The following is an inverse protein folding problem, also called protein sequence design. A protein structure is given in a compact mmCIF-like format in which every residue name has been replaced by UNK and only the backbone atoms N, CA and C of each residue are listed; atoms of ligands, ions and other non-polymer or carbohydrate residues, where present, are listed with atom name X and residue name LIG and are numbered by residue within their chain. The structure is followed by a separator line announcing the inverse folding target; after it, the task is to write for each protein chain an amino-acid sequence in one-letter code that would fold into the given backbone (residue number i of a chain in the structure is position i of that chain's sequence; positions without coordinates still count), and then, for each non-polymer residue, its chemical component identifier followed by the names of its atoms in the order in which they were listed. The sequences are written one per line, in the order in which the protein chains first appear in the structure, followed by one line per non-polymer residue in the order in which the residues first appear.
data_IF_902244203693
#
_entry.id   IF_902244203693
#
_cell.length_a   1.000
_cell.length_b   1.000
_cell.length_c   1.000
_cell.angle_alpha   90.00
_cell.angle_beta   90.00
_cell.angle_gamma   90.00
#
_symmetry.space_group_name_H-M   'P 1'
#
loop_
_entity.id
_entity.type
_entity.pdbx_description
1 polymer ?
#
# COMPACT_ATOMS: atom_id res chain seq x y z
N UNK A 1 -34.18 0.71 -7.35
CA UNK A 1 -33.32 -0.37 -7.36
C UNK A 1 -33.11 -1.31 -6.07
N UNK A 2 -33.38 -2.49 -6.05
CA UNK A 2 -33.40 -3.36 -4.90
C UNK A 2 -32.09 -4.48 -4.85
N UNK A 3 -31.42 -5.05 -3.71
CA UNK A 3 -30.32 -5.79 -3.77
C UNK A 3 -30.91 -6.85 -3.20
N UNK A 4 -30.10 -8.34 -4.49
CA UNK A 4 -30.65 -8.92 -3.62
C UNK A 4 -29.68 -9.81 -2.64
N UNK A 5 -30.00 -11.15 -1.79
CA UNK A 5 -29.56 -11.96 -0.43
C UNK A 5 -28.54 -11.44 -0.38
N UNK A 6 -27.67 -12.22 -1.56
CA UNK A 6 -25.83 -12.35 -1.70
C UNK A 6 -25.26 -10.76 -2.14
N UNK A 7 -26.19 -10.14 -2.78
CA UNK A 7 -25.54 -8.53 -3.07
C UNK A 7 -25.25 -7.72 -1.52
N UNK A 8 -26.39 -8.21 -0.79
CA UNK A 8 -26.61 -7.20 0.57
C UNK A 8 -25.56 -8.15 1.60
N UNK A 9 -25.01 -9.60 1.52
CA UNK A 9 -24.29 -9.93 2.43
C UNK A 9 -23.18 -9.65 2.23
N UNK A 10 -22.52 -9.31 0.69
CA UNK A 10 -21.18 -8.98 0.04
C UNK A 10 -21.41 -7.56 0.67
N UNK A 11 -22.05 -6.94 0.43
CA UNK A 11 -22.05 -5.39 0.85
C UNK A 11 -21.81 -5.62 2.16
N UNK A 12 -22.45 -5.98 3.02
CA UNK A 12 -21.97 -6.05 4.67
C UNK A 12 -21.04 -6.44 4.86
N UNK A 13 -20.00 -7.60 4.62
CA UNK A 13 -19.02 -8.29 4.43
C UNK A 13 -18.00 -7.43 4.38
N UNK A 14 -18.09 -6.75 3.50
CA UNK A 14 -16.31 -5.06 3.13
C UNK A 14 -16.82 -4.00 3.98
N UNK A 15 -18.19 -3.82 4.75
CA UNK A 15 -18.44 -3.02 5.12
C UNK A 15 -17.85 -3.50 6.91
N UNK A 16 -17.88 -4.75 7.05
CA UNK A 16 -18.06 -5.42 8.44
C UNK A 16 -16.44 -5.42 8.46
N UNK A 17 -15.55 -5.97 7.42
CA UNK A 17 -13.94 -5.91 7.26
C UNK A 17 -13.59 -4.06 7.08
N UNK A 18 -13.99 -3.44 6.60
CA UNK A 18 -13.59 -2.00 7.00
C UNK A 18 -13.50 -1.85 8.69
N UNK A 19 -14.82 -1.74 9.55
CA UNK A 19 -15.01 -1.42 10.86
C UNK A 19 -14.63 -2.09 11.88
N UNK A 20 -13.79 -3.25 11.23
CA UNK A 20 -12.67 -4.03 12.34
C UNK A 20 -11.68 -4.34 11.83
N UNK A 21 -10.71 -3.88 10.84
CA UNK A 21 -9.62 -3.38 10.35
C UNK A 21 -8.61 -3.27 11.70
N UNK A 22 -9.34 -2.04 12.24
CA UNK A 22 -8.36 -1.81 13.18
C UNK A 22 -8.15 -2.58 14.79
N UNK A 23 -9.32 -3.59 14.77
CA UNK A 23 -9.63 -4.22 15.70
C UNK A 23 -10.00 -3.24 16.99
N UNK A 24 -10.69 -2.25 16.61
CA UNK A 24 -11.65 -1.79 17.88
C UNK A 24 -12.92 -1.67 17.37
N UNK A 25 -14.09 -0.67 17.78
CA UNK A 25 -15.32 -0.67 17.70
C UNK A 25 -15.24 0.44 17.87
N UNK A 26 -15.91 1.82 17.11
CA UNK A 26 -16.09 3.32 17.71
C UNK A 26 -17.85 2.87 17.68
N UNK A 27 -18.07 4.03 18.19
CA UNK A 27 -19.64 4.53 18.77
C UNK A 27 -20.34 4.98 17.17
N UNK A 28 -19.12 5.51 15.83
CA UNK A 28 -19.82 6.41 15.15
C UNK A 28 -19.98 5.70 13.77
N UNK A 29 -19.06 4.31 14.09
CA UNK A 29 -18.90 3.12 13.00
C UNK A 29 -20.32 2.03 13.48
N UNK A 30 -20.17 2.00 14.65
CA UNK A 30 -21.73 1.53 15.17
C UNK A 30 -23.16 2.09 14.68
N UNK A 31 -22.75 3.78 14.93
CA UNK A 31 -23.84 4.41 14.13
C UNK A 31 -23.90 4.46 12.61
N UNK A 32 -23.40 4.69 12.17
CA UNK A 32 -23.28 4.35 10.42
C UNK A 32 -23.69 2.92 9.64
N UNK A 33 -23.04 1.82 10.80
CA UNK A 33 -23.56 0.74 10.55
C UNK A 33 -25.18 0.16 10.54
N UNK A 34 -26.12 0.57 11.38
CA UNK A 34 -27.35 0.81 12.11
C UNK A 34 -27.98 2.03 11.10
N UNK A 35 -27.69 2.95 10.45
CA UNK A 35 -28.34 3.53 9.43
C UNK A 35 -28.14 2.76 8.46
N UNK A 36 -27.21 2.48 7.60
CA UNK A 36 -26.51 1.50 6.38
C UNK A 36 -27.70 0.35 6.55
N UNK A 37 -28.20 -0.13 7.26
CA UNK A 37 -29.33 -1.46 7.71
C UNK A 37 -30.14 -0.87 7.15
N UNK A 38 -30.74 0.20 7.85
CA UNK A 38 -32.25 1.03 7.34
C UNK A 38 -31.66 1.63 5.94
N UNK A 39 -30.91 1.85 5.41
CA UNK A 39 -30.78 2.22 3.82
C UNK A 39 -30.86 1.05 3.08
N UNK A 40 -30.28 -0.02 3.62
CA UNK A 40 -30.17 -1.86 2.46
C UNK A 40 -30.73 -2.32 2.87
N UNK A 41 -32.07 -2.03 3.54
CA UNK A 41 -32.95 -2.92 4.20
C UNK A 41 -32.48 -4.13 4.67
N UNK A 42 -31.46 -4.82 5.56
CA UNK A 42 -31.33 -5.75 5.99
C UNK A 42 -31.07 -5.63 7.52
N UNK A 43 -30.95 -7.22 8.32
CA UNK A 43 -31.17 -7.30 9.82
C UNK A 43 -29.64 -7.48 10.35
N UNK A 44 -29.92 -6.80 11.37
CA UNK A 44 -28.27 -7.32 12.49
C UNK A 44 -27.67 -8.33 12.35
N UNK A 45 -28.91 -9.66 12.05
CA UNK A 45 -28.15 -10.86 11.93
C UNK A 45 -27.39 -11.05 10.59
N UNK A 46 -27.58 -10.07 9.62
CA UNK A 46 -26.69 -10.53 8.46
C UNK A 46 -25.29 -10.11 8.82
N UNK A 47 -25.33 -8.96 9.79
CA UNK A 47 -23.40 -8.91 10.45
C UNK A 47 -23.08 -10.26 10.55
N UNK A 48 -23.50 -11.36 11.72
CA UNK A 48 -22.71 -12.29 11.90
C UNK A 48 -22.61 -13.39 10.64
N UNK A 49 -23.77 -13.11 9.50
CA UNK A 49 -23.95 -14.02 8.48
C UNK A 49 -22.57 -13.72 7.60
N UNK A 50 -22.32 -12.70 7.36
CA UNK A 50 -21.47 -11.82 6.73
C UNK A 50 -19.84 -12.21 6.89
N UNK A 51 -19.30 -12.02 8.66
CA UNK A 51 -18.34 -12.39 8.65
C UNK A 51 -18.06 -13.72 9.16
N UNK A 52 -19.05 -14.68 8.66
CA UNK A 52 -18.72 -16.29 8.11
C UNK A 52 -18.28 -16.07 6.87
N UNK A 53 -19.16 -15.42 5.61
CA UNK A 53 -18.52 -15.64 4.72
C UNK A 53 -17.63 -14.83 4.08
N UNK A 54 -16.93 -15.76 2.83
CA UNK A 54 -15.75 -15.69 1.81
C UNK A 54 -15.53 -14.44 1.51
N UNK A 55 -14.30 -13.62 2.28
CA UNK A 55 -14.21 -12.65 0.82
C UNK A 55 -14.13 -12.44 -0.23
N UNK A 56 -13.38 -13.34 -0.57
CA UNK A 56 -13.31 -13.93 -2.30
C UNK A 56 -14.41 -13.97 -3.15
N UNK A 57 -15.51 -14.63 -2.50
CA UNK A 57 -17.40 -14.45 -2.64
C UNK A 57 -17.58 -13.65 -3.05
N UNK A 58 -18.01 -12.59 -1.84
CA UNK A 58 -18.11 -11.08 -1.77
C UNK A 58 -17.92 -10.49 -2.99
N UNK A 59 -16.21 -10.10 -3.53
CA UNK A 59 -15.85 -9.54 -4.31
C UNK A 59 -16.32 -10.20 -5.89
N UNK A 60 -16.45 -11.28 -6.13
CA UNK A 60 -17.36 -11.63 -6.81
C UNK A 60 -18.94 -11.58 -7.32
N UNK A 61 -19.13 -11.64 -6.06
CA UNK A 61 -20.97 -11.24 -6.48
C UNK A 61 -20.72 -9.42 -6.56
N UNK A 62 -19.87 -8.79 -6.14
CA UNK A 62 -19.75 -7.32 -6.09
C UNK A 62 -19.66 -7.01 -7.71
N UNK A 63 -18.75 -7.83 -8.51
CA UNK A 63 -18.32 -7.44 -9.42
C UNK A 63 -19.36 -8.16 -10.38
N UNK A 64 -20.60 -8.88 -10.47
CA UNK A 64 -21.44 -9.04 -11.30
C UNK A 64 -22.14 -8.75 -11.25
N UNK A 65 -22.49 -7.34 -10.58
CA UNK A 65 -23.25 -6.05 -10.39
C UNK A 65 -23.67 -5.49 -11.46
N UNK A 66 -24.96 -5.59 -11.51
CA UNK A 66 -25.31 -4.11 -12.66
C UNK A 66 -24.02 -2.46 -12.31
N UNK A 67 -24.39 -2.16 -12.82
CA UNK A 67 -22.93 -0.53 -13.11
C UNK A 67 -24.12 0.58 -12.51
N UNK A 68 -25.36 0.15 -12.69
CA UNK A 68 -26.17 1.32 -11.77
C UNK A 68 -25.96 0.93 -9.99
N UNK A 69 -25.90 -0.28 -9.83
CA UNK A 69 -25.96 -0.52 -8.26
C UNK A 69 -24.31 -0.89 -7.85
N UNK A 70 -23.52 -1.04 -8.57
CA UNK A 70 -21.85 -0.76 -8.55
C UNK A 70 -21.92 0.69 -8.12
N UNK A 71 -22.45 1.79 -8.64
CA UNK A 71 -22.02 3.19 -8.38
C UNK A 71 -22.67 3.83 -6.84
N UNK A 72 -23.93 2.81 -5.99
CA UNK A 72 -24.95 3.02 -5.10
C UNK A 72 -23.54 2.24 -4.10
N UNK A 73 -22.93 1.22 -4.48
CA UNK A 73 -22.01 0.69 -3.88
C UNK A 73 -20.54 1.32 -3.61
N UNK A 74 -20.17 2.09 -4.46
CA UNK A 74 -18.98 2.70 -4.11
C UNK A 74 -19.19 4.47 -4.04
N UNK A 75 -20.56 4.72 -3.40
CA UNK A 75 -21.04 5.98 -2.69
C UNK A 75 -21.28 5.46 -1.20
N UNK A 76 -21.70 4.25 -1.04
CA UNK A 76 -21.36 3.90 0.77
C UNK A 76 -20.32 3.55 0.84
N UNK A 77 -19.65 2.77 0.26
CA UNK A 77 -17.97 2.86 0.79
C UNK A 77 -17.42 4.18 0.90
N UNK A 78 -17.46 4.85 0.00
CA UNK A 78 -16.55 5.96 0.14
C UNK A 78 -17.45 6.72 1.28
N UNK A 79 -18.99 6.84 1.46
CA UNK A 79 -19.13 7.54 2.87
C UNK A 79 -18.63 6.91 4.14
N UNK A 80 -18.51 5.13 3.80
CA UNK A 80 -17.85 4.93 5.30
C UNK A 80 -16.70 5.64 5.35
N UNK A 81 -15.63 5.57 4.22
CA UNK A 81 -14.31 6.08 4.87
C UNK A 81 -14.11 7.55 5.16
N UNK A 82 -15.46 8.31 5.43
CA UNK A 82 -15.40 9.69 5.87
C UNK A 82 -16.32 9.38 7.07
N UNK A 83 -16.67 9.24 7.39
CA UNK A 83 -17.85 8.84 8.77
C UNK A 83 -17.42 9.71 9.98
N UNK A 84 -15.99 9.71 10.53
CA UNK A 84 -15.51 10.22 12.10
C UNK A 84 -14.61 10.80 11.29
N UNK A 85 -13.92 11.43 10.39
CA UNK A 85 -12.95 13.09 10.28
C UNK A 85 -11.74 12.69 10.69
N UNK A 86 -11.16 11.05 10.76
CA UNK A 86 -10.08 11.01 10.85
C UNK A 86 -9.77 9.42 10.80
N UNK A 87 -9.50 9.54 8.99
CA UNK A 87 -9.56 8.43 8.07
C UNK A 87 -8.30 7.24 8.66
N UNK A 88 -9.00 6.16 8.89
CA UNK A 88 -7.40 4.76 9.42
C UNK A 88 -7.58 4.59 7.61
N UNK A 89 -5.90 4.51 7.42
CA UNK A 89 -5.66 3.91 6.62
C UNK A 89 -5.65 2.32 6.32
N UNK A 90 -5.96 1.42 7.03
CA UNK A 90 -6.55 -0.05 6.67
C UNK A 90 -7.98 0.08 6.87
N UNK A 91 -8.86 1.03 6.70
CA UNK A 91 -10.08 1.42 6.32
C UNK A 91 -9.88 1.44 4.61
N UNK A 92 -9.14 2.39 4.76
CA UNK A 92 -8.92 2.79 3.09
C UNK A 92 -8.38 1.81 1.56
N UNK A 93 -7.68 1.03 2.64
CA UNK A 93 -6.66 -0.02 2.15
C UNK A 93 -8.03 -1.00 1.21
N UNK A 94 -8.83 -1.21 2.62
CA UNK A 94 -9.70 -2.09 2.00
C UNK A 94 -10.92 -1.56 1.21
N UNK A 95 -11.42 -0.79 1.40
CA UNK A 95 -12.10 0.16 0.66
C UNK A 95 -11.88 -0.05 -1.01
N UNK A 96 -10.94 0.81 -1.02
CA UNK A 96 -9.65 0.65 -2.44
C UNK A 96 -9.70 -0.87 -2.73
N UNK A 97 -9.20 -1.90 -2.59
CA UNK A 97 -9.20 -3.13 -2.62
C UNK A 97 -10.48 -3.35 -3.34
N UNK A 98 -11.45 -3.23 -2.72
CA UNK A 98 -13.30 -3.04 -2.73
C UNK A 98 -13.58 -3.01 -4.31
N UNK A 99 -13.17 -1.78 -4.48
CA UNK A 99 -13.86 -1.17 -5.92
C UNK A 99 -12.55 -1.68 -6.68
N UNK A 100 -11.32 -1.87 -6.90
CA UNK A 100 -10.32 -2.87 -8.02
C UNK A 100 -10.59 -4.10 -7.86
N UNK A 101 -11.16 -4.63 -6.78
CA UNK A 101 -11.84 -6.42 -7.39
C UNK A 101 -13.12 -6.49 -7.95
N UNK A 102 -14.06 -5.48 -7.38
CA UNK A 102 -15.19 -5.59 -7.64
C UNK A 102 -15.80 -4.78 -9.34
N UNK A 103 -14.44 -4.18 -9.59
CA UNK A 103 -14.17 -3.41 -10.92
C UNK A 103 -15.38 -2.27 -10.64
N UNK A 104 -15.32 -1.67 -9.61
CA UNK A 104 -15.99 -0.55 -9.61
C UNK A 104 -15.29 0.61 -9.71
N UNK A 105 -15.35 1.94 -10.66
CA UNK A 105 -14.74 3.11 -10.65
C UNK A 105 -14.80 3.86 -9.23
N UNK A 106 -13.29 4.54 -9.04
CA UNK A 106 -12.99 5.10 -8.01
C UNK A 106 -12.77 6.88 -8.29
N UNK A 107 -14.11 7.19 -7.31
CA UNK A 107 -13.56 8.51 -7.60
C UNK A 107 -11.93 9.39 -7.71
N UNK A 108 -11.76 10.06 -8.12
CA UNK A 108 -10.11 10.82 -8.38
C UNK A 108 -9.87 11.10 -6.85
N UNK A 109 -10.21 11.59 -6.35
CA UNK A 109 -10.53 12.33 -4.63
C UNK A 109 -9.83 11.06 -3.86
N UNK A 110 -9.93 9.34 -3.99
CA UNK A 110 -9.54 8.73 -3.36
C UNK A 110 -8.38 7.92 -3.68
N UNK A 111 -8.33 8.11 -5.57
CA UNK A 111 -7.00 7.63 -5.86
C UNK A 111 -5.58 8.43 -5.85
N UNK A 112 -6.07 10.34 -5.88
CA UNK A 112 -4.59 10.70 -5.06
C UNK A 112 -4.63 10.35 -3.88
N UNK A 113 -5.17 9.85 -2.96
CA UNK A 113 -4.39 9.67 -1.51
C UNK A 113 -3.87 8.17 -1.33
N UNK A 114 -3.35 7.57 -2.84
CA UNK A 114 -2.46 6.69 -2.77
C UNK A 114 -1.07 6.89 -3.48
N UNK A 115 -0.32 6.59 -2.90
CA UNK A 115 1.00 6.69 -3.50
C UNK A 115 0.72 5.30 -4.32
N UNK A 116 0.64 5.08 -5.72
CA UNK A 116 1.18 4.17 -6.69
C UNK A 116 2.93 3.77 -6.62
N UNK A 117 2.80 2.48 -6.29
CA UNK A 117 4.31 1.81 -6.09
C UNK A 117 4.49 1.39 -6.77
N UNK A 118 3.82 1.00 -8.28
CA UNK A 118 3.56 -0.01 -9.55
C UNK A 118 4.99 0.36 -10.56
N UNK A 119 5.07 1.93 -10.35
CA UNK A 119 6.33 1.99 -11.13
C UNK A 119 6.88 3.40 -10.47
N UNK A 120 7.12 3.18 -9.28
CA UNK A 120 7.82 4.50 -8.98
C UNK A 120 9.10 5.02 -9.45
N UNK A 121 9.66 6.11 -9.24
CA UNK A 121 10.88 6.73 -9.53
C UNK A 121 10.63 7.60 -8.85
N UNK A 122 12.10 7.85 -8.14
CA UNK A 122 12.53 9.01 -7.54
C UNK A 122 13.37 9.40 -7.50
N UNK A 123 14.06 10.61 -7.37
CA UNK A 123 15.12 11.31 -7.83
C UNK A 123 15.90 12.09 -6.59
N UNK A 124 16.79 11.74 -6.09
CA UNK A 124 17.38 12.67 -4.89
C UNK A 124 18.19 13.50 -5.33
N UNK A 125 18.59 14.14 -4.84
CA UNK A 125 19.71 15.56 -5.17
C UNK A 125 21.17 15.09 -4.30
N UNK A 126 21.13 14.37 -3.52
CA UNK A 126 22.06 13.32 -3.02
C UNK A 126 21.50 12.49 -1.77
N UNK A 127 22.18 11.50 -1.37
CA UNK A 127 22.88 10.68 -0.21
C UNK A 127 23.17 10.84 1.04
N UNK A 128 22.48 10.49 2.05
CA UNK A 128 23.10 10.80 3.55
C UNK A 128 23.05 9.31 4.04
N UNK A 129 24.52 8.25 4.40
CA UNK A 129 24.55 7.39 4.68
C UNK A 129 24.80 7.25 6.30
N UNK A 130 24.13 6.37 7.14
CA UNK A 130 24.43 6.65 8.62
C UNK A 130 24.93 4.79 9.16
N UNK A 131 25.35 4.98 9.77
CA UNK A 131 25.74 3.72 10.86
C UNK A 131 25.26 3.76 12.21
N UNK A 132 24.97 3.12 12.51
CA UNK A 132 24.22 2.85 14.26
C UNK A 132 23.93 4.33 14.25
N UNK A 133 23.12 5.24 13.77
CA UNK A 133 22.75 6.21 13.85
C UNK A 133 23.70 7.30 13.52
N UNK A 134 25.11 7.34 13.34
CA UNK A 134 26.08 8.33 12.81
C UNK A 134 26.15 8.51 11.97
N UNK A 135 26.06 9.59 10.93
CA UNK A 135 26.45 10.16 9.47
C UNK A 135 27.90 9.49 9.31
N UNK A 136 28.31 8.71 8.43
CA UNK A 136 29.38 8.15 8.35
C UNK A 136 29.91 9.08 6.65
N UNK A 137 29.28 9.79 6.16
CA UNK A 137 29.76 9.60 4.94
C UNK A 137 28.72 11.50 4.07
N UNK A 138 29.80 12.44 4.59
CA UNK A 138 29.46 13.83 3.36
C UNK A 138 29.43 13.75 2.02
N UNK A 139 30.18 12.62 1.23
CA UNK A 139 30.74 12.32 -0.09
C UNK A 139 29.53 12.11 -0.93
N UNK A 140 28.76 11.40 -0.27
CA UNK A 140 27.16 11.42 -1.05
C UNK A 140 26.28 12.24 -1.35
N UNK A 141 26.37 13.12 -0.23
CA UNK A 141 26.09 14.40 0.02
C UNK A 141 25.59 15.13 -1.69
N UNK A 142 26.41 15.48 -2.23
CA UNK A 142 26.34 15.89 -3.94
C UNK A 142 26.00 14.37 -4.49
N UNK A 143 26.20 13.67 -4.46
CA UNK A 143 25.94 12.53 -5.47
C UNK A 143 24.55 12.30 -6.62
N UNK A 144 23.88 12.79 -6.67
CA UNK A 144 22.78 12.64 -7.70
C UNK A 144 22.64 10.85 -7.19
N UNK A 145 21.41 10.49 -7.45
CA UNK A 145 21.45 9.14 -7.33
C UNK A 145 19.57 9.04 -7.56
N UNK A 146 18.64 8.07 -8.20
CA UNK A 146 17.48 7.60 -7.61
C UNK A 146 17.43 6.21 -7.13
N UNK A 147 16.11 6.29 -7.04
CA UNK A 147 15.33 5.17 -5.82
C UNK A 147 14.28 4.72 -7.32
N UNK A 148 14.33 3.65 -7.90
CA UNK A 148 13.14 2.42 -8.22
C UNK A 148 12.90 1.38 -7.96
N UNK A 149 11.59 1.17 -7.62
CA UNK A 149 10.42 0.79 -6.84
C UNK A 149 9.68 0.36 -8.15
N UNK A 150 9.39 -0.61 -8.61
CA UNK A 150 9.19 -1.56 -9.67
C UNK A 150 8.17 -3.17 -9.47
N UNK A 151 6.52 -3.19 -9.41
CA UNK A 151 5.93 -4.27 -9.20
C UNK A 151 6.64 -5.43 -9.79
N UNK A 152 7.01 -6.47 -9.46
CA UNK A 152 7.31 -7.74 -9.84
C UNK A 152 6.16 -8.80 -9.96
N UNK A 153 5.65 -8.81 -11.50
CA UNK A 153 4.14 -9.73 -11.79
C UNK A 153 4.57 -11.32 -11.92
N UNK A 154 5.99 -11.33 -11.61
CA UNK A 154 6.30 -13.22 -11.22
C UNK A 154 6.38 -13.24 -10.12
N UNK A 155 6.25 -12.99 -8.80
CA UNK A 155 6.85 -13.13 -7.61
C UNK A 155 5.57 -12.67 -6.68
N UNK A 156 4.64 -13.06 -6.90
CA UNK A 156 3.68 -12.93 -5.79
C UNK A 156 3.97 -11.67 -4.94
N UNK A 157 3.21 -10.81 -5.25
CA UNK A 157 2.87 -9.49 -5.18
C UNK A 157 3.60 -8.53 -4.15
N UNK A 158 5.14 -9.11 -4.71
CA UNK A 158 6.78 -8.30 -4.54
C UNK A 158 6.87 -6.95 -5.34
N UNK A 159 7.67 -6.07 -4.66
CA UNK A 159 8.43 -5.28 -5.65
C UNK A 159 9.96 -5.64 -5.65
N UNK A 160 10.16 -4.63 -6.19
CA UNK A 160 11.74 -4.84 -6.70
C UNK A 160 12.20 -3.23 -6.86
N UNK A 161 13.24 -3.07 -5.49
CA UNK A 161 13.76 -1.50 -4.88
C UNK A 161 15.15 -1.75 -5.62
N UNK A 162 15.54 -1.06 -6.74
CA UNK A 162 16.78 -0.70 -6.98
C UNK A 162 17.39 1.12 -6.84
N UNK A 163 18.82 1.12 -6.53
CA UNK A 163 19.21 2.38 -6.12
C UNK A 163 20.38 2.67 -7.56
N UNK A 164 20.77 3.79 -8.06
CA UNK A 164 21.80 3.76 -9.03
C UNK A 164 21.75 5.64 -9.08
N UNK A 165 22.86 5.78 -8.89
CA UNK A 165 23.66 7.17 -9.42
C UNK A 165 23.37 8.01 -10.59
N UNK A 166 23.00 8.94 -10.96
CA UNK A 166 22.78 9.72 -11.72
C UNK A 166 24.09 10.94 -12.66
N UNK A 167 25.25 10.32 -12.16
CA UNK A 167 26.46 11.05 -13.07
C UNK A 167 27.21 10.38 -14.10
N UNK A 168 27.33 11.10 -15.12
CA UNK A 168 28.11 10.88 -16.25
C UNK A 168 27.53 10.08 -17.23
N UNK A 169 27.51 10.42 -18.25
CA UNK A 169 27.27 10.38 -19.95
C UNK A 169 27.64 8.75 -20.26
N UNK A 170 28.17 8.33 -19.22
CA UNK A 170 28.53 6.70 -19.44
C UNK A 170 27.19 5.52 -18.81
N UNK A 171 26.43 6.82 -18.97
CA UNK A 171 25.00 5.31 -17.95
C UNK A 171 24.58 4.28 -19.51
N UNK A 172 24.87 4.73 -20.45
CA UNK A 172 24.58 3.77 -21.83
C UNK A 172 24.90 2.00 -20.97
N UNK A 173 26.00 1.64 -20.39
CA UNK A 173 26.49 0.41 -19.76
C UNK A 173 26.02 -0.11 -18.59
N UNK A 174 24.94 0.43 -17.67
CA UNK A 174 24.33 -0.64 -16.63
C UNK A 174 24.89 -0.55 -15.40
N UNK A 175 26.14 0.32 -15.17
CA UNK A 175 27.34 0.03 -14.69
C UNK A 175 26.98 1.35 -13.26
N UNK A 176 25.79 2.15 -13.33
CA UNK A 176 25.48 3.20 -12.66
C UNK A 176 24.83 3.03 -11.31
N UNK A 177 24.47 1.50 -11.40
CA UNK A 177 23.86 0.58 -10.26
C UNK A 177 24.28 1.07 -8.70
N UNK A 178 23.92 1.78 -7.93
CA UNK A 178 24.64 1.83 -6.55
C UNK A 178 24.25 0.54 -5.73
N UNK A 179 22.80 0.56 -6.20
CA UNK A 179 22.53 -0.96 -5.09
C UNK A 179 21.72 -1.54 -6.03
N UNK A 180 21.92 -3.14 -6.07
CA UNK A 180 21.30 -3.93 -6.76
C UNK A 180 19.82 -4.17 -6.48
N UNK A 181 18.97 -4.56 -7.23
CA UNK A 181 17.64 -5.04 -7.14
C UNK A 181 17.62 -5.73 -5.90
N UNK A 182 16.23 -5.18 -5.17
CA UNK A 182 16.22 -6.24 -3.74
C UNK A 182 14.40 -6.39 -3.74
N UNK A 183 14.52 -7.50 -3.65
CA UNK A 183 12.91 -7.75 -3.52
C UNK A 183 12.39 -7.53 -2.09
N UNK A 184 11.09 -6.68 -1.84
CA UNK A 184 10.61 -6.37 -1.13
C UNK A 184 8.95 -6.41 -1.06
N UNK A 185 8.11 -6.39 -0.08
CA UNK A 185 6.74 -6.33 0.06
C UNK A 185 6.61 -5.31 0.87
N UNK A 186 5.56 -4.79 0.88
CA UNK A 186 4.64 -4.06 1.42
C UNK A 186 4.49 -4.33 2.74
N UNK A 187 4.90 -4.11 4.13
CA UNK A 187 4.59 -4.21 5.42
C UNK A 187 3.69 -3.37 6.16
N UNK A 188 3.45 -2.05 6.24
CA UNK A 188 2.83 -1.18 6.85
C UNK A 188 3.07 -0.01 5.63
N UNK A 189 1.92 0.73 5.43
CA UNK A 189 1.62 1.91 4.98
C UNK A 189 0.33 3.00 5.81
N UNK A 190 0.60 3.94 5.69
CA UNK A 190 -0.14 5.05 6.45
C UNK A 190 -0.23 6.74 5.32
N UNK A 191 -0.91 7.81 5.74
CA UNK A 191 -0.61 8.84 4.45
C UNK A 191 0.59 9.13 4.81
N UNK A 192 1.45 9.21 5.65
CA UNK A 192 2.64 9.78 5.49
C UNK A 192 4.11 9.09 5.38
N UNK A 193 3.71 7.85 5.56
CA UNK A 193 4.94 6.89 4.92
C UNK A 193 4.40 5.74 4.85
N UNK A 194 5.15 4.75 3.80
CA UNK A 194 5.16 3.45 3.60
C UNK A 194 6.25 2.74 3.55
N UNK A 195 5.95 1.10 4.22
CA UNK A 195 7.59 0.19 4.43
C UNK A 195 7.56 -0.25 3.84
N UNK A 196 8.49 -1.03 3.13
CA UNK A 196 8.84 -2.10 2.76
C UNK A 196 9.91 -3.01 2.84
N UNK A 197 9.81 -4.53 3.36
CA UNK A 197 10.41 -5.33 3.78
C UNK A 197 11.32 -6.56 2.70
N UNK A 198 12.09 -6.47 3.05
CA UNK A 198 12.80 -7.95 1.95
C UNK A 198 12.41 -9.46 2.43
N UNK A 199 11.99 -10.04 1.19
CA UNK A 199 11.82 -11.56 1.26
C UNK A 199 12.14 -12.12 0.13
N UNK A 200 12.56 -13.46 0.50
CA UNK A 200 13.09 -14.11 -0.10
C UNK A 200 14.80 -14.13 0.04
N UNK A 201 15.04 -15.23 -0.46
CA UNK A 201 16.42 -15.58 -0.20
C UNK A 201 17.56 -15.47 -2.04
N UNK A 202 18.12 -14.96 -1.97
CA UNK A 202 19.28 -14.91 -3.14
C UNK A 202 20.86 -14.53 -2.92
N UNK A 203 21.58 -15.42 -2.63
CA UNK A 203 23.30 -16.09 -1.75
C UNK A 203 24.15 -15.70 -3.43
N UNK A 204 23.24 -15.79 -4.69
CA UNK A 204 24.11 -16.02 -6.12
C UNK A 204 24.15 -14.08 -5.76
N UNK A 205 23.15 -13.40 -5.89
CA UNK A 205 23.53 -12.19 -6.92
C UNK A 205 23.12 -11.46 -5.55
N UNK A 206 23.38 -11.63 -4.19
CA UNK A 206 24.06 -10.78 -2.84
C UNK A 206 25.27 -11.34 -2.89
N UNK A 207 26.18 -12.26 -3.33
CA UNK A 207 27.67 -12.65 -3.26
C UNK A 207 28.38 -12.95 -1.88
N UNK A 208 26.72 -13.63 -0.78
CA UNK A 208 26.67 -14.04 0.73
C UNK A 208 25.97 -15.54 0.02
N UNK A 209 26.87 -16.73 1.22
CA UNK A 209 26.02 -17.85 1.14
C UNK A 209 24.61 -17.70 1.71
N UNK A 210 24.18 -16.48 2.56
CA UNK A 210 23.29 -15.92 3.62
C UNK A 210 22.71 -15.15 3.29
N UNK A 211 22.91 -14.64 2.15
CA UNK A 211 22.14 -13.75 0.82
C UNK A 211 20.91 -13.62 1.25
N UNK A 212 20.16 -12.94 2.10
CA UNK A 212 18.54 -12.75 2.17
C UNK A 212 18.12 -11.26 2.24
N UNK A 213 17.11 -11.03 1.04
CA UNK A 213 16.78 -9.81 1.07
C UNK A 213 16.23 -9.10 2.54
N UNK A 214 15.76 -10.07 3.73
CA UNK A 214 14.92 -9.79 4.32
C UNK A 214 16.20 -8.76 5.11
N UNK A 215 17.59 -8.33 5.19
CA UNK A 215 18.62 -8.10 5.36
C UNK A 215 17.81 -6.15 5.04
N UNK A 216 17.49 -5.71 4.20
CA UNK A 216 16.94 -5.01 2.96
C UNK A 216 15.64 -4.67 3.59
N UNK A 217 15.28 -3.16 3.84
CA UNK A 217 14.18 -2.33 3.79
C UNK A 217 14.17 -0.96 3.60
N UNK A 218 13.07 -0.49 3.10
CA UNK A 218 12.64 0.69 2.32
C UNK A 218 11.53 1.21 3.32
N UNK A 219 11.64 2.68 3.51
CA UNK A 219 11.22 3.44 4.12
C UNK A 219 10.78 4.73 3.15
N UNK A 220 9.48 5.17 2.54
CA UNK A 220 8.90 6.04 2.06
C UNK A 220 8.42 7.30 2.50
N UNK A 221 8.60 8.38 2.77
CA UNK A 221 7.99 9.58 3.33
C UNK A 221 7.33 10.30 2.05
N UNK A 222 6.29 10.38 2.28
CA UNK A 222 5.25 10.88 1.18
C UNK A 222 4.00 11.94 2.02
N UNK A 223 3.79 12.58 2.93
CA UNK A 223 3.00 12.97 4.05
C UNK A 223 2.14 14.10 2.03
N UNK A 224 0.90 14.24 2.34
CA UNK A 224 0.15 14.52 1.32
C UNK A 224 0.66 13.93 -0.15
N UNK A 225 0.45 12.90 -0.26
CA UNK A 225 0.77 12.30 -1.51
C UNK A 225 2.59 12.67 -2.18
N UNK A 226 2.95 13.53 -1.55
CA UNK A 226 4.15 13.86 -2.05
C UNK A 226 5.66 13.29 -1.38
N UNK A 227 6.63 12.10 -2.01
CA UNK A 227 7.33 12.16 -1.85
C UNK A 227 8.53 13.02 -1.35
N UNK A 228 8.95 13.25 0.06
CA UNK A 228 9.99 13.99 0.67
C UNK A 228 11.12 13.38 0.60
N UNK A 229 11.43 12.20 0.97
CA UNK A 229 12.65 11.46 1.37
C UNK A 229 12.23 10.02 1.10
N UNK A 230 13.21 9.68 1.09
CA UNK A 230 13.14 7.59 1.11
C UNK A 230 14.72 7.28 2.09
N UNK A 231 14.70 6.43 2.78
CA UNK A 231 15.31 5.79 3.52
C UNK A 231 15.75 4.13 3.00
N UNK A 232 16.36 3.52 2.74
CA UNK A 232 17.24 2.70 2.38
C UNK A 232 17.83 2.00 3.70
N UNK A 233 16.96 0.63 4.25
CA UNK A 233 17.51 0.14 5.22
C UNK A 233 18.43 -1.01 5.04
N UNK A 234 19.52 -1.33 5.48
CA UNK A 234 20.59 -2.82 5.73
C UNK A 234 20.89 -2.77 7.07
N UNK A 235 19.92 -3.85 7.66
CA UNK A 235 19.50 -4.70 9.06
C UNK A 235 20.67 -5.10 9.00
N UNK A 236 21.40 -5.87 8.19
CA UNK A 236 22.56 -6.70 8.47
C UNK A 236 23.89 -6.00 8.71
N UNK A 237 24.05 -4.94 9.08
CA UNK A 237 24.65 -4.01 9.10
C UNK A 237 24.50 -2.32 9.75
N UNK A 238 23.31 -2.52 10.33
CA UNK A 238 22.32 -0.87 10.76
C UNK A 238 23.03 0.37 9.91
N UNK A 239 22.86 -0.17 8.60
CA UNK A 239 23.23 1.13 7.76
C UNK A 239 21.65 1.54 7.02
N UNK A 240 21.66 2.89 7.31
CA UNK A 240 20.04 3.80 6.93
C UNK A 240 21.26 4.19 5.88
N UNK A 241 20.50 4.71 4.13
CA UNK A 241 20.76 5.71 3.29
C UNK A 241 19.51 6.63 3.56
N UNK A 242 19.97 7.64 3.40
CA UNK A 242 18.59 8.73 3.58
C UNK A 242 19.24 9.25 2.28
N UNK A 243 18.08 9.69 1.42
CA UNK A 243 17.79 9.98 0.05
C UNK A 243 16.57 11.29 0.01
N UNK A 244 16.93 12.27 -0.31
CA UNK A 244 16.34 13.39 -0.29
C UNK A 244 16.11 14.75 -1.34
N UNK A 245 15.52 15.34 -1.83
CA UNK A 245 15.19 16.13 -2.29
C UNK A 245 16.03 17.40 -2.00
#
# INVERSE_FOLDING_TARGET
MEFNLAEKLAIVKVIDEVITADGELDKDEVKYLKHLMKVLDFEFNFIQEARKFNSRQAMLILREMSEDKKNVVANVFSQMAGVDGDIDQNEIDIIITAFIEAGMDVDESVRDSILDLSDLYFESSGAKEYKEGKLKSAKLESARCAIKVKRDMTKNDGYSVTSFFLEDETALWGDNVHIPSKQMKVVESNPDRTILKGFGEDPASMGNPEGKFSNFGLSIFHPNNKIEKMILHRFDNEIDIEYFR
#
